data_IF_984017737206
#
_entry.id   IF_984017737206
#
_cell.length_a   1.000
_cell.length_b   1.000
_cell.length_c   1.000
_cell.angle_alpha   90.00
_cell.angle_beta   90.00
_cell.angle_gamma   90.00
#
_symmetry.space_group_name_H-M   'P 1'
#
loop_
_entity.id
_entity.type
_entity.pdbx_description
1 polymer ?
#
# COMPACT_ATOMS: atom_id res chain seq x y z
N UNK A 1 -4.56 -17.94 -10.75
CA UNK A 1 -5.14 -17.41 -11.15
C UNK A 1 -4.96 -15.83 -11.98
N UNK A 2 -4.32 -15.13 -11.13
CA UNK A 2 -4.16 -13.96 -11.72
C UNK A 2 -2.95 -13.60 -12.94
N UNK A 3 -1.89 -14.56 -12.93
CA UNK A 3 -1.15 -14.36 -14.06
C UNK A 3 -1.54 -15.31 -15.27
N UNK A 4 -2.73 -15.48 -15.23
CA UNK A 4 -3.45 -16.36 -16.23
C UNK A 4 -4.76 -15.19 -16.83
N UNK A 5 -5.25 -13.98 -16.24
CA UNK A 5 -5.65 -12.81 -16.47
C UNK A 5 -4.18 -11.95 -16.95
N UNK A 6 -3.13 -11.92 -16.96
CA UNK A 6 -1.78 -11.10 -17.42
C UNK A 6 -1.60 -10.51 -16.27
N UNK A 7 -2.33 -10.35 -15.11
CA UNK A 7 -2.02 -9.27 -13.81
C UNK A 7 -0.75 -9.82 -12.98
N UNK A 8 0.14 -8.88 -12.39
CA UNK A 8 1.17 -9.58 -11.22
C UNK A 8 0.95 -8.97 -10.00
N UNK A 9 -0.03 -8.26 -9.88
CA UNK A 9 -0.07 -7.48 -8.46
C UNK A 9 -1.12 -7.76 -7.76
N UNK A 10 -0.98 -7.87 -6.58
CA UNK A 10 -2.26 -7.85 -5.96
C UNK A 10 -2.38 -7.59 -4.29
N UNK A 11 -3.42 -7.41 -3.73
CA UNK A 11 -3.77 -7.22 -2.73
C UNK A 11 -4.46 -8.36 -1.86
N UNK A 12 -3.95 -9.12 -1.09
CA UNK A 12 -4.48 -10.29 -0.45
C UNK A 12 -5.38 -10.05 0.82
N UNK A 13 -6.41 -10.78 0.85
CA UNK A 13 -7.09 -10.86 2.29
C UNK A 13 -6.35 -11.01 3.41
N UNK A 14 -6.66 -9.98 4.07
CA UNK A 14 -5.97 -9.65 5.58
C UNK A 14 -6.82 -9.52 6.73
N UNK A 15 -7.83 -9.94 6.89
CA UNK A 15 -8.47 -9.64 7.68
C UNK A 15 -9.31 -11.19 7.92
N UNK A 16 -10.14 -11.16 9.01
CA UNK A 16 -10.66 -12.77 9.26
C UNK A 16 -12.55 -12.36 9.05
N UNK A 17 -12.73 -13.71 8.06
CA UNK A 17 -14.23 -13.73 8.35
C UNK A 17 -14.89 -14.10 9.03
N UNK A 18 -16.22 -13.50 8.95
CA UNK A 18 -17.07 -13.76 10.23
C UNK A 18 -17.90 -15.13 9.94
N UNK A 19 -18.01 -15.46 9.03
CA UNK A 19 -19.34 -16.74 8.90
C UNK A 19 -18.46 -17.53 7.13
N UNK A 20 -18.51 -18.91 7.02
CA UNK A 20 -18.61 -19.53 8.59
C UNK A 20 -17.02 -20.29 9.10
N UNK A 21 -16.15 -19.67 8.24
CA UNK A 21 -14.71 -20.03 8.84
C UNK A 21 -13.92 -18.53 9.39
N UNK A 22 -12.96 -18.85 9.87
CA UNK A 22 -11.97 -17.74 10.25
C UNK A 22 -11.63 -17.52 8.88
N UNK A 23 -11.25 -16.11 8.36
CA UNK A 23 -11.38 -15.51 7.16
C UNK A 23 -9.52 -16.19 6.94
N UNK A 24 -8.99 -15.90 5.83
CA UNK A 24 -7.75 -16.30 5.70
C UNK A 24 -6.71 -14.88 5.98
N UNK A 25 -5.92 -14.80 6.44
CA UNK A 25 -5.08 -14.01 6.92
C UNK A 25 -3.45 -14.04 5.98
N UNK A 26 -3.40 -13.58 4.56
CA UNK A 26 -2.14 -13.48 3.96
C UNK A 26 -0.76 -13.84 4.58
N UNK A 27 -0.27 -13.10 5.29
CA UNK A 27 0.76 -13.51 6.23
C UNK A 27 0.88 -14.44 7.19
N UNK A 28 -0.23 -14.45 8.06
CA UNK A 28 -0.29 -15.16 9.01
C UNK A 28 -0.61 -16.93 9.05
N UNK A 29 -1.36 -16.66 7.78
CA UNK A 29 -2.05 -18.17 7.91
C UNK A 29 -0.65 -19.13 7.46
N UNK A 30 0.16 -18.66 6.31
CA UNK A 30 1.14 -19.43 5.68
C UNK A 30 2.57 -18.46 5.82
N UNK A 31 3.40 -18.64 6.69
CA UNK A 31 5.05 -17.98 6.04
C UNK A 31 5.02 -17.90 4.98
N UNK A 32 4.73 -19.02 3.84
CA UNK A 32 5.76 -18.90 2.76
C UNK A 32 4.86 -18.41 1.92
N UNK A 33 4.10 -17.58 2.13
CA UNK A 33 3.16 -17.37 1.12
C UNK A 33 3.74 -15.85 0.23
N UNK A 34 4.36 -15.25 1.15
CA UNK A 34 5.46 -14.06 0.68
C UNK A 34 6.54 -14.46 -0.28
N UNK A 35 6.47 -15.22 -0.17
CA UNK A 35 7.96 -16.12 -0.80
C UNK A 35 7.91 -16.64 -2.32
N UNK A 36 6.52 -17.43 -1.86
CA UNK A 36 5.42 -18.06 -3.20
C UNK A 36 4.66 -17.08 -4.00
N UNK A 37 4.58 -15.82 -3.77
CA UNK A 37 3.99 -15.33 -4.50
C UNK A 37 5.40 -14.27 -5.24
N UNK A 38 6.46 -13.96 -4.81
CA UNK A 38 7.78 -13.26 -5.47
C UNK A 38 8.32 -14.36 -6.22
N UNK A 39 8.41 -16.04 -6.03
CA UNK A 39 9.01 -17.23 -6.70
C UNK A 39 8.22 -16.82 -8.50
N UNK A 40 6.86 -16.17 -8.22
CA UNK A 40 5.96 -16.21 -9.29
C UNK A 40 5.59 -15.12 -10.10
N UNK A 41 6.84 -13.92 -9.48
CA UNK A 41 6.54 -12.72 -10.06
C UNK A 41 5.18 -12.12 -9.74
N UNK A 42 4.65 -12.23 -8.82
CA UNK A 42 3.48 -11.41 -8.56
C UNK A 42 3.71 -10.80 -7.16
N UNK A 43 3.56 -9.45 -7.29
CA UNK A 43 4.10 -8.22 -6.29
C UNK A 43 2.67 -8.22 -5.28
N UNK A 44 3.18 -8.30 -4.24
CA UNK A 44 2.09 -7.76 -2.93
C UNK A 44 2.13 -6.96 -2.73
N UNK A 45 1.40 -6.29 -1.98
CA UNK A 45 0.88 -5.00 -1.33
C UNK A 45 -0.31 -5.32 -0.03
N UNK A 46 -0.55 -4.43 0.51
CA UNK A 46 -1.72 -3.97 1.48
C UNK A 46 -2.67 -3.02 1.66
N UNK A 47 -3.87 -3.06 1.81
CA UNK A 47 -5.00 -2.01 1.57
C UNK A 47 -4.42 -0.72 2.42
N UNK A 48 -5.17 0.38 1.79
CA UNK A 48 -4.67 1.53 2.81
C UNK A 48 -5.37 1.75 4.24
N UNK A 49 -5.83 0.60 5.19
CA UNK A 49 -5.79 0.79 6.39
C UNK A 49 -4.81 -0.47 7.04
N UNK A 50 -4.03 -1.10 6.24
CA UNK A 50 -3.02 -1.96 6.72
C UNK A 50 -1.73 -1.60 6.35
N UNK A 51 -1.01 -0.66 6.63
CA UNK A 51 0.20 0.02 5.92
C UNK A 51 1.41 -0.52 6.60
N UNK A 52 2.47 -0.74 5.80
CA UNK A 52 3.70 -1.42 5.83
C UNK A 52 3.87 -2.75 5.76
N UNK A 53 2.94 -3.64 4.99
CA UNK A 53 3.00 -5.19 5.17
C UNK A 53 2.50 -5.82 5.94
N UNK A 54 1.03 -5.11 7.15
CA UNK A 54 0.97 -5.54 8.60
C UNK A 54 -0.56 -5.71 7.70
N UNK A 55 -1.07 -7.05 8.68
CA UNK A 55 -2.50 -6.94 9.04
C UNK A 55 -3.32 -6.55 10.06
N UNK A 56 -4.07 -5.91 9.77
CA UNK A 56 -5.07 -4.97 10.91
C UNK A 56 -5.01 -6.12 12.19
N UNK A 57 -5.35 -7.67 11.77
CA UNK A 57 -5.57 -8.56 13.09
C UNK A 57 -4.38 -8.91 14.03
N UNK A 58 -3.01 -8.29 13.51
CA UNK A 58 -1.60 -8.78 14.00
C UNK A 58 -1.75 -7.41 15.31
N UNK A 59 -2.49 -6.67 15.43
CA UNK A 59 -2.32 -5.56 16.16
C UNK A 59 -3.37 -6.20 17.39
N UNK A 60 -2.46 -6.34 18.41
CA UNK A 60 -3.36 -6.51 19.60
C UNK A 60 -3.37 -5.49 20.58
N UNK A 61 -4.26 -4.79 20.97
CA UNK A 61 -4.71 -3.62 21.65
C UNK A 61 -4.38 -3.75 23.09
N UNK A 62 -4.42 -5.03 23.76
CA UNK A 62 -4.19 -5.56 24.99
C UNK A 62 -2.18 -5.19 25.57
N UNK A 63 -2.07 -5.71 24.43
CA UNK A 63 -0.76 -5.81 24.57
C UNK A 63 0.49 -4.75 24.48
N UNK A 64 -0.34 -4.18 23.24
CA UNK A 64 0.62 -3.18 22.41
C UNK A 64 0.04 -1.35 22.40
N UNK A 65 -1.39 -1.18 23.10
CA UNK A 65 -1.76 -0.28 23.46
C UNK A 65 -2.85 0.27 22.43
N UNK A 66 -3.71 1.41 22.18
CA UNK A 66 -4.15 1.93 21.06
C UNK A 66 -4.15 1.95 19.77
N UNK A 67 -4.13 1.88 18.80
CA UNK A 67 -4.14 2.43 17.48
C UNK A 67 -3.98 3.58 17.32
N UNK A 68 -3.37 4.82 17.88
CA UNK A 68 -3.25 5.87 17.79
C UNK A 68 -1.65 6.51 18.18
N UNK A 69 -1.54 7.17 16.78
CA UNK A 69 -0.06 7.88 16.20
C UNK A 69 -0.23 8.67 17.79
N UNK A 70 -1.06 9.58 18.10
CA UNK A 70 -0.14 10.62 19.00
C UNK A 70 -0.21 9.58 20.28
N UNK A 71 -0.83 8.75 20.92
CA UNK A 71 -0.57 8.51 22.42
C UNK A 71 0.23 7.12 22.21
N UNK A 72 0.42 6.57 21.31
CA UNK A 72 0.94 5.28 20.99
C UNK A 72 2.11 5.49 19.69
N UNK A 73 2.64 6.15 19.33
CA UNK A 73 3.29 6.31 17.81
C UNK A 73 4.29 5.58 18.13
N UNK A 74 5.10 5.24 19.27
CA UNK A 74 6.01 4.35 19.64
C UNK A 74 6.02 2.38 19.03
N UNK A 75 5.14 2.26 19.40
CA UNK A 75 4.30 1.15 19.18
C UNK A 75 3.82 0.26 17.64
N UNK A 76 3.44 1.91 17.12
CA UNK A 76 2.72 1.00 15.78
C UNK A 76 3.71 1.81 15.23
N UNK A 77 4.96 2.34 15.45
CA UNK A 77 6.17 2.53 14.28
C UNK A 77 6.89 1.00 14.51
N UNK A 78 7.01 0.83 15.63
CA UNK A 78 7.49 -1.07 15.79
C UNK A 78 6.72 -2.12 15.07
N UNK A 79 5.65 -1.66 15.06
CA UNK A 79 4.39 -2.52 14.19
C UNK A 79 4.88 -2.62 12.81
N UNK A 80 5.07 -1.40 12.30
CA UNK A 80 4.86 -1.41 11.17
C UNK A 80 6.36 -1.69 10.66
N UNK A 81 7.66 -1.37 11.69
CA UNK A 81 8.84 -2.06 11.02
C UNK A 81 8.87 -3.44 11.13
N UNK A 82 8.85 -4.12 11.65
CA UNK A 82 8.07 -5.28 12.08
C UNK A 82 7.77 -6.21 10.78
N UNK A 83 6.45 -5.50 9.98
CA UNK A 83 5.99 -5.89 8.67
C UNK A 83 6.98 -5.47 7.65
N UNK A 84 8.04 -4.54 7.40
CA UNK A 84 9.32 -3.92 6.64
C UNK A 84 9.99 -5.57 7.10
N UNK A 85 10.36 -5.83 7.84
CA UNK A 85 11.59 -6.90 8.34
C UNK A 85 10.95 -8.18 7.60
N UNK A 86 9.92 -8.60 7.61
CA UNK A 86 9.35 -9.67 7.02
C UNK A 86 9.18 -9.49 5.86
N UNK A 87 8.93 -8.42 4.81
CA UNK A 87 8.79 -8.43 3.96
C UNK A 87 10.09 -8.76 2.87
N UNK A 88 11.46 -8.21 3.99
CA UNK A 88 12.52 -8.59 3.35
C UNK A 88 13.12 -7.93 2.27
N UNK A 89 13.45 -8.83 1.39
CA UNK A 89 13.71 -8.47 -0.12
C UNK A 89 12.61 -8.74 -1.03
N UNK A 90 11.32 -9.68 -0.80
CA UNK A 90 10.51 -10.40 -1.77
C UNK A 90 10.15 -8.81 -2.10
N UNK A 91 9.36 -8.68 -3.41
CA UNK A 91 9.22 -7.46 -4.00
C UNK A 91 7.88 -6.90 -3.90
N UNK A 92 7.53 -6.06 -3.50
CA UNK A 92 6.49 -5.31 -2.75
C UNK A 92 6.23 -4.21 -2.75
N UNK A 93 4.99 -3.55 -2.97
CA UNK A 93 4.93 -2.19 -2.78
C UNK A 93 4.30 -2.30 -1.28
N UNK A 94 5.46 -1.19 -0.64
CA UNK A 94 4.51 -0.85 1.01
C UNK A 94 3.64 0.44 0.58
N UNK A 95 2.32 0.06 1.32
CA UNK A 95 1.34 0.89 1.65
C UNK A 95 1.47 2.03 2.46
N UNK A 96 1.54 3.39 1.85
CA UNK A 96 2.41 4.43 2.85
C UNK A 96 0.70 5.33 3.69
N UNK A 97 0.92 5.53 4.78
CA UNK A 97 -0.20 6.49 5.86
C UNK A 97 -0.59 5.38 6.87
N UNK A 98 -1.43 5.65 7.10
CA UNK A 98 -2.57 5.14 8.14
C UNK A 98 -4.11 5.66 8.41
N UNK A 99 -4.69 4.53 8.59
CA UNK A 99 -6.47 5.05 9.10
C UNK A 99 -6.29 4.62 10.32
N UNK A 100 -7.18 5.62 10.67
CA UNK A 100 -7.68 4.97 12.61
C UNK A 100 -8.66 3.85 12.69
N UNK A 101 -8.78 3.58 14.35
CA UNK A 101 -9.68 2.12 14.71
C UNK A 101 -10.59 1.35 13.44
N UNK A 102 -10.44 0.09 13.53
CA UNK A 102 -11.60 -0.38 12.68
C UNK A 102 -11.66 0.55 10.85
N UNK A 103 -10.99 1.02 10.96
CA UNK A 103 -10.88 1.24 8.80
C UNK A 103 -11.69 2.89 9.05
N UNK A 104 -11.48 3.29 10.07
CA UNK A 104 -12.22 5.06 10.42
C UNK A 104 -11.56 5.80 10.01
N UNK A 105 -11.60 7.40 10.26
CA UNK A 105 -10.69 8.22 10.36
C UNK A 105 -9.71 8.20 11.29
N UNK A 106 -8.88 9.13 10.93
CA UNK A 106 -7.80 9.26 11.88
C UNK A 106 -8.52 10.51 13.09
N UNK A 107 -8.57 10.00 14.46
CA UNK A 107 -9.01 10.58 15.45
C UNK A 107 -7.71 11.45 16.14
N UNK A 108 -7.81 12.56 15.03
CA UNK A 108 -6.86 13.87 16.14
C UNK A 108 -7.57 15.57 15.65
N UNK A 109 -7.09 16.48 16.19
CA UNK A 109 -7.24 17.81 15.75
C UNK A 109 -7.19 18.10 14.24
N UNK A 110 -5.48 17.52 14.01
CA UNK A 110 -5.15 18.04 12.35
C UNK A 110 -4.71 16.85 11.74
N UNK A 111 -5.38 15.73 11.12
CA UNK A 111 -5.04 14.89 10.47
C UNK A 111 -3.72 14.45 9.35
N UNK A 112 -3.65 15.88 8.82
CA UNK A 112 -2.96 16.48 7.95
C UNK A 112 -1.21 16.47 8.72
N UNK A 113 -1.53 17.17 9.42
CA UNK A 113 -0.08 16.95 10.40
C UNK A 113 0.30 15.20 10.64
N UNK A 114 -0.83 14.86 11.33
CA UNK A 114 -0.47 13.17 11.70
C UNK A 114 -0.06 12.36 10.71
N UNK A 115 -0.47 12.93 9.37
CA UNK A 115 -0.07 11.79 7.95
C UNK A 115 1.33 12.39 7.88
N UNK A 116 1.89 13.37 7.47
CA UNK A 116 3.17 13.81 7.23
C UNK A 116 3.97 13.27 8.37
N UNK A 117 3.33 13.29 9.71
CA UNK A 117 4.63 12.57 10.42
C UNK A 117 4.72 10.99 10.12
N UNK A 118 3.84 10.80 9.93
CA UNK A 118 3.71 8.92 9.91
C UNK A 118 4.40 8.68 8.21
N UNK A 119 4.05 9.11 7.08
CA UNK A 119 4.84 9.11 5.82
C UNK A 119 6.46 9.86 6.72
N UNK A 120 6.72 10.69 7.09
CA UNK A 120 8.32 10.48 7.46
C UNK A 120 8.87 9.43 8.34
N UNK A 121 8.18 9.14 9.21
CA UNK A 121 8.54 7.70 10.00
C UNK A 121 8.86 6.60 8.62
N UNK A 122 7.67 6.46 8.37
CA UNK A 122 7.15 5.06 7.45
C UNK A 122 8.42 5.17 6.40
N UNK A 123 9.08 6.37 5.76
CA UNK A 123 10.03 6.31 4.90
C UNK A 123 11.53 6.30 5.63
N UNK A 124 11.38 6.97 6.86
CA UNK A 124 12.48 6.45 7.54
C UNK A 124 12.84 4.90 7.87
N UNK A 125 11.79 4.16 8.34
CA UNK A 125 12.01 2.85 8.42
C UNK A 125 12.72 2.00 7.10
N UNK A 126 11.73 2.59 5.84
CA UNK A 126 12.31 1.85 4.41
C UNK A 126 13.71 2.41 4.41
N UNK A 127 14.22 3.30 4.64
CA UNK A 127 15.36 3.91 4.49
C UNK A 127 16.65 3.18 5.16
N UNK A 128 16.04 2.75 6.37
CA UNK A 128 16.71 1.82 7.20
C UNK A 128 17.16 0.52 7.23
N UNK A 129 16.14 -0.38 6.15
CA UNK A 129 16.38 -1.56 6.03
C UNK A 129 16.68 -1.71 3.84
N UNK A 130 16.32 -1.02 3.53
CA UNK A 130 16.21 -0.87 1.98
C UNK A 130 17.20 0.18 1.12
N UNK A 131 17.90 1.20 2.08
CA UNK A 131 18.65 2.12 1.73
C UNK A 131 18.15 3.15 1.40
N UNK A 132 18.68 4.20 0.87
CA UNK A 132 17.95 5.57 0.49
C UNK A 132 17.64 5.22 -1.24
N UNK A 133 17.52 4.15 -1.75
CA UNK A 133 16.97 4.02 -3.19
C UNK A 133 15.90 4.50 -2.95
N UNK A 134 15.87 5.86 -4.03
CA UNK A 134 14.59 6.28 -4.38
C UNK A 134 14.00 5.83 -6.06
N UNK A 135 12.92 6.57 -6.02
CA UNK A 135 12.36 5.63 -7.05
C UNK A 135 12.77 5.73 -8.20
N UNK A 136 14.15 7.20 -8.41
CA UNK A 136 14.75 7.57 -9.37
C UNK A 136 15.30 6.40 -10.23
N UNK A 137 15.57 5.20 -9.74
CA UNK A 137 16.35 4.13 -10.23
C UNK A 137 14.66 2.97 -10.67
N UNK A 138 13.59 3.36 -10.53
CA UNK A 138 12.46 2.62 -10.93
C UNK A 138 12.31 2.27 -12.23
N UNK A 139 13.41 0.89 -12.85
CA UNK A 139 12.94 0.34 -14.05
C UNK A 139 11.32 -0.30 -14.01
N UNK A 140 10.40 0.14 -15.10
CA UNK A 140 9.70 -0.25 -15.09
C UNK A 140 9.00 -1.43 -14.69
N UNK A 141 8.40 -2.08 -13.90
CA UNK A 141 7.55 -3.27 -14.06
C UNK A 141 6.87 -4.16 -15.04
N UNK A 142 6.99 -3.44 -15.90
CA UNK A 142 6.34 -3.89 -17.33
C UNK A 142 7.12 -3.95 -18.42
N UNK A 143 8.69 -3.44 -18.08
CA UNK A 143 9.60 -3.39 -18.81
C UNK A 143 10.07 -5.10 -19.45
N UNK A 144 10.12 -5.94 -20.29
CA UNK A 144 11.28 -6.84 -20.37
C UNK A 144 12.37 -6.70 -19.83
N UNK A 145 13.02 -6.85 -18.40
CA UNK A 145 14.16 -6.48 -18.30
C UNK A 145 15.31 -7.48 -19.02
N UNK A 146 15.83 -6.85 -19.72
CA UNK A 146 17.14 -7.35 -20.55
C UNK A 146 18.63 -6.77 -19.76
N UNK A 147 18.13 -6.22 -18.72
CA UNK A 147 19.37 -6.08 -17.49
C UNK A 147 18.94 -7.03 -16.45
N UNK A 148 19.76 -7.95 -15.97
CA UNK A 148 20.16 -8.83 -14.52
C UNK A 148 21.07 -8.21 -13.17
N UNK A 149 21.19 -7.06 -13.71
CA UNK A 149 22.03 -5.55 -12.10
C UNK A 149 20.49 -4.71 -12.25
N UNK A 150 19.38 -5.21 -12.78
CA UNK A 150 18.17 -3.50 -12.37
C UNK A 150 18.01 -3.89 -10.97
N UNK A 151 18.30 -2.84 -10.32
CA UNK A 151 18.25 -2.65 -8.67
C UNK A 151 16.59 -2.03 -8.47
N UNK A 152 15.69 -3.35 -8.38
CA UNK A 152 14.36 -2.80 -8.47
C UNK A 152 14.57 -1.79 -7.13
N UNK A 153 14.21 -0.31 -7.76
CA UNK A 153 14.19 0.62 -6.69
C UNK A 153 12.68 0.31 -5.51
N UNK A 154 12.81 0.90 -4.47
CA UNK A 154 12.02 0.40 -3.72
C UNK A 154 10.33 1.49 -3.77
N UNK A 155 9.10 0.22 -3.62
CA UNK A 155 7.57 0.78 -4.69
C UNK A 155 6.73 0.98 -3.35
N UNK A 156 6.40 1.88 -3.07
CA UNK A 156 5.74 2.82 -2.03
C UNK A 156 4.29 3.29 -2.68
N UNK A 157 3.09 3.37 -2.18
CA UNK A 157 1.72 3.25 -2.77
C UNK A 157 1.12 4.65 -1.59
N UNK A 158 0.17 5.34 -2.14
CA UNK A 158 -0.67 5.86 -1.37
C UNK A 158 -2.05 6.14 -1.56
N UNK A 159 -3.09 5.28 -0.87
CA UNK A 159 -4.23 4.90 -1.33
C UNK A 159 -4.96 6.38 -1.14
N UNK A 160 -5.79 7.22 -2.05
CA UNK A 160 -6.93 8.07 -1.46
C UNK A 160 -8.13 7.65 -1.62
N UNK A 161 -8.77 7.29 -0.96
CA UNK A 161 -10.16 6.74 -0.19
C UNK A 161 -10.90 7.48 0.23
N UNK A 162 -12.03 7.72 0.74
CA UNK A 162 -12.84 8.09 1.76
C UNK A 162 -12.27 9.59 2.19
N UNK A 163 -11.98 10.08 3.58
CA UNK A 163 -11.54 11.42 3.95
C UNK A 163 -10.30 11.62 3.54
N UNK A 164 -9.39 10.63 3.40
CA UNK A 164 -7.98 10.78 2.23
C UNK A 164 -8.27 11.72 1.04
N UNK A 165 -9.54 11.29 0.44
CA UNK A 165 -9.76 12.33 -1.03
C UNK A 165 -9.51 14.15 -0.22
N UNK A 166 -10.22 14.00 1.12
CA UNK A 166 -10.14 15.65 1.51
C UNK A 166 -8.96 16.10 1.92
N UNK A 167 -8.12 15.05 2.80
CA UNK A 167 -7.10 15.78 3.25
C UNK A 167 -5.81 15.82 2.16
N UNK A 168 -6.07 14.99 0.87
CA UNK A 168 -5.41 15.53 -0.61
C UNK A 168 -5.64 16.85 -1.20
N UNK A 169 -6.81 17.16 -0.90
CA UNK A 169 -7.85 17.97 -1.53
C UNK A 169 -7.44 19.52 -0.75
N UNK A 170 -6.97 18.98 0.69
CA UNK A 170 -6.88 20.19 1.28
C UNK A 170 -4.77 20.52 0.83
N UNK A 171 -4.35 19.66 0.42
CA UNK A 171 -2.81 19.47 0.07
C UNK A 171 -2.02 18.77 0.80
N UNK A 172 -2.27 17.73 1.48
CA UNK A 172 -1.46 16.10 1.54
C UNK A 172 -1.17 15.93 0.36
N UNK A 173 0.36 15.90 0.40
CA UNK A 173 0.85 15.26 -1.09
C UNK A 173 1.75 14.36 -0.42
N UNK A 174 2.15 13.33 -0.72
CA UNK A 174 3.06 12.21 -0.37
C UNK A 174 4.27 12.82 -1.16
N UNK A 175 5.49 12.30 -1.23
CA UNK A 175 6.79 12.56 -1.96
C UNK A 175 6.48 12.03 -3.65
N UNK A 176 7.09 12.58 -4.50
CA UNK A 176 6.67 12.64 -5.69
C UNK A 176 6.71 11.20 -6.36
N UNK A 177 7.60 10.39 -5.63
CA UNK A 177 8.31 9.12 -5.98
C UNK A 177 7.30 8.01 -5.31
N UNK A 178 6.07 8.23 -4.63
CA UNK A 178 5.33 7.26 -4.41
C UNK A 178 3.94 7.38 -5.27
N UNK A 179 3.87 6.77 -5.31
CA UNK A 179 2.33 6.04 -6.84
C UNK A 179 1.02 6.65 -5.69
N UNK A 180 0.04 7.24 -6.56
CA UNK A 180 -1.21 7.78 -5.95
C UNK A 180 -1.88 6.67 -6.51
N UNK A 181 -2.90 5.76 -5.85
CA UNK A 181 -3.64 5.03 -6.17
C UNK A 181 -5.11 5.53 -5.55
N UNK A 182 -5.88 6.00 -6.75
CA UNK A 182 -6.91 6.48 -6.47
C UNK A 182 -8.59 4.72 -6.47
N UNK A 183 -9.13 5.23 -6.17
CA UNK A 183 -10.33 4.37 -5.68
C UNK A 183 -11.20 4.53 -6.63
N UNK A 184 -12.59 3.64 -6.73
CA UNK A 184 -13.86 3.66 -6.84
C UNK A 184 -14.59 4.10 -5.66
N UNK A 185 -15.67 4.43 -5.50
CA UNK A 185 -16.72 4.07 -4.16
C UNK A 185 -17.06 2.46 -3.91
N UNK A 186 -17.94 2.41 -3.29
CA UNK A 186 -18.42 0.80 -2.57
C UNK A 186 -19.67 0.95 -4.05
N UNK A 187 -20.17 1.62 -4.76
CA UNK A 187 -20.95 1.30 -5.97
C UNK A 187 -20.14 1.51 -7.15
N UNK A 188 -18.78 1.55 -7.13
CA UNK A 188 -18.32 1.19 -8.16
C UNK A 188 -18.16 2.83 -9.00
N UNK A 189 -18.03 3.81 -8.46
CA UNK A 189 -18.06 5.24 -9.02
C UNK A 189 -16.90 5.45 -8.81
N UNK A 190 -16.38 5.82 -9.61
CA UNK A 190 -14.84 7.04 -9.55
C UNK A 190 -15.18 7.90 -9.24
N UNK A 191 -14.70 8.53 -7.78
CA UNK A 191 -15.06 9.81 -7.28
C UNK A 191 -14.45 10.35 -7.75
N UNK A 192 -12.77 10.94 -8.32
CA UNK A 192 -12.03 11.23 -8.37
C UNK A 192 -11.06 10.65 -9.80
N UNK A 193 -10.81 11.38 -10.53
CA UNK A 193 -9.63 11.15 -11.59
C UNK A 193 -8.66 12.17 -11.38
N UNK A 194 -7.21 11.46 -11.77
CA UNK A 194 -5.98 12.36 -11.71
C UNK A 194 -6.09 13.65 -12.46
N UNK A 195 -5.67 14.83 -12.29
CA UNK A 195 -5.52 15.85 -13.10
C UNK A 195 -4.48 16.03 -13.69
N UNK A 196 -3.92 16.58 -15.09
CA UNK A 196 -3.31 16.76 -15.84
C UNK A 196 -1.72 16.90 -15.26
N UNK A 197 -1.73 17.75 -14.14
CA UNK A 197 -0.31 17.83 -13.26
C UNK A 197 -0.13 16.89 -12.26
N UNK A 198 -0.97 15.95 -11.89
CA UNK A 198 -0.54 14.93 -10.98
C UNK A 198 -0.06 13.82 -12.15
N UNK A 199 -0.39 13.69 -12.87
CA UNK A 199 -0.11 12.42 -14.23
C UNK A 199 1.69 13.00 -14.10
N UNK A 200 2.28 13.61 -14.11
CA UNK A 200 3.50 13.96 -14.39
C UNK A 200 4.47 13.37 -12.97
N UNK A 201 4.00 12.43 -12.03
CA UNK A 201 4.76 12.26 -10.73
C UNK A 201 5.87 11.53 -11.40
N UNK A 202 6.60 10.93 -10.80
CA UNK A 202 7.53 9.91 -10.82
C UNK A 202 7.13 8.70 -10.46
N UNK A 203 6.48 8.54 -9.20
CA UNK A 203 5.76 7.18 -8.58
C UNK A 203 4.34 7.02 -9.31
N UNK A 204 4.48 7.53 -9.97
CA UNK A 204 2.74 7.17 -11.37
C UNK A 204 1.93 7.23 -10.06
N UNK A 205 0.60 6.75 -11.03
CA UNK A 205 -0.79 6.70 -10.85
C UNK A 205 -1.52 5.69 -10.92
N UNK A 206 -2.08 5.05 -10.06
CA UNK A 206 -3.27 3.59 -10.08
C UNK A 206 -4.50 3.80 -9.78
N UNK A 207 -5.62 3.26 -10.53
CA UNK A 207 -6.27 2.94 -10.23
C UNK A 207 -6.95 1.78 -9.39
N UNK A 208 -7.53 1.37 -8.28
CA UNK A 208 -8.26 0.57 -7.73
C UNK A 208 -9.88 0.32 -7.92
N UNK A 209 -10.07 -0.70 -8.34
CA UNK A 209 -11.68 -0.57 -8.80
C UNK A 209 -12.60 -2.10 -7.83
N UNK A 210 -13.44 -1.46 -6.88
CA UNK A 210 -13.90 -2.42 -5.98
C UNK A 210 -14.49 -3.33 -6.36
N UNK A 211 -14.89 -2.96 -7.84
CA UNK A 211 -15.84 -4.16 -8.67
C UNK A 211 -15.35 -5.29 -9.22
N UNK A 212 -13.85 -5.30 -9.01
CA UNK A 212 -13.10 -6.70 -9.70
C UNK A 212 -13.21 -6.26 -11.01
N UNK A 213 -12.86 -5.36 -11.45
CA UNK A 213 -12.51 -4.57 -13.09
C UNK A 213 -12.02 -3.73 -12.86
N UNK A 214 -10.77 -3.74 -13.64
CA UNK A 214 -9.68 -2.76 -13.34
C UNK A 214 -9.50 -1.84 -14.74
N UNK A 215 -9.37 -0.46 -14.51
CA UNK A 215 -8.75 0.49 -15.32
C UNK A 215 -7.34 1.09 -15.09
N UNK A 216 -6.66 1.19 -15.68
CA UNK A 216 -5.73 2.41 -15.26
C UNK A 216 -4.94 3.07 -16.36
N UNK A 217 -4.88 4.38 -16.39
CA UNK A 217 -4.33 5.10 -17.24
C UNK A 217 -2.85 6.35 -16.45
N UNK A 218 -2.33 5.02 -16.89
CA UNK A 218 -0.63 6.13 -16.89
C UNK A 218 -0.01 6.77 -17.97
N UNK A 219 0.19 7.39 -18.17
CA UNK A 219 1.02 7.96 -19.18
C UNK A 219 2.83 7.40 -19.42
N UNK A 220 3.08 6.89 -18.17
CA UNK A 220 4.43 5.49 -18.58
C UNK A 220 3.71 4.59 -18.95
N UNK A 221 4.56 3.93 -19.29
CA UNK A 221 4.20 2.34 -20.04
C UNK A 221 3.59 1.28 -18.84
N UNK A 222 3.46 1.94 -17.49
CA UNK A 222 3.56 1.03 -16.38
C UNK A 222 2.20 1.22 -15.53
N UNK A 223 1.79 -0.06 -15.88
CA UNK A 223 0.18 -0.11 -15.23
C UNK A 223 -0.25 -1.06 -13.90
N UNK A 224 -0.57 -0.84 -12.86
CA UNK A 224 -0.59 -1.37 -12.24
C UNK A 224 -2.46 -1.84 -12.07
N UNK A 225 -2.42 -3.29 -11.70
CA UNK A 225 -4.09 -3.63 -11.83
C UNK A 225 -4.16 -4.47 -10.85
N UNK A 226 -4.91 -3.93 -9.29
CA UNK A 226 -5.45 -4.52 -8.86
C UNK A 226 -6.64 -5.14 -8.94
N UNK A 227 -7.04 -6.47 -8.94
CA UNK A 227 -8.41 -7.29 -8.88
C UNK A 227 -8.20 -7.53 -7.57
N UNK A 228 -9.43 -6.87 -6.73
CA UNK A 228 -10.01 -6.63 -5.43
C UNK A 228 -10.67 -8.00 -5.59
N UNK A 229 -10.91 -8.29 -4.21
CA UNK A 229 -11.87 -9.15 -3.98
C UNK A 229 -12.99 -8.96 -3.33
N UNK A 230 -14.13 -9.99 -3.87
CA UNK A 230 -15.16 -9.95 -3.40
C UNK A 230 -15.75 -10.87 -2.67
#
# INVERSE_FOLDING_TARGET
MLLRLKGNYIWPAMWKSFVPRPGNIFFTDDPGNMQLADDYGIVVSTSHHEPMQRATNEWNETLKGPWDWERNKGNVTQFMEEGVQRAGKNETYFTLGMRGEGDGPIQADDPVVILEDVFKTQREILAKYHGNESAANRTSLCGILEDEDANTGLLEVWTIYKEVMTYYAAGLLPPDDVTLMFTDDNWGNIQRLPLANETERSGGIGVRLSSGFLAVAAPSPDVLVDLGDN
#
